data_IF_609938933254
#
_entry.id   IF_609938933254
#
_cell.length_a   1.000
_cell.length_b   1.000
_cell.length_c   1.000
_cell.angle_alpha   90.00
_cell.angle_beta   90.00
_cell.angle_gamma   90.00
#
_symmetry.space_group_name_H-M   'P 1'
#
loop_
_entity.id
_entity.type
_entity.pdbx_description
1 polymer ?
#
# COMPACT_ATOMS: atom_id res chain seq x y z
N UNK A 1 -20.53 21.74 4.52
CA UNK A 1 -20.88 20.55 3.35
C UNK A 1 -21.95 20.19 3.83
N UNK A 2 -22.90 19.34 3.03
CA UNK A 2 -24.06 19.11 3.53
C UNK A 2 -23.51 17.38 3.58
N UNK A 3 -24.03 17.04 4.71
CA UNK A 3 -24.16 15.81 5.90
C UNK A 3 -24.20 14.31 4.46
N UNK A 4 -24.02 13.35 4.56
CA UNK A 4 -24.43 11.98 3.99
C UNK A 4 -25.60 11.43 4.56
N UNK A 5 -26.26 12.37 5.21
CA UNK A 5 -27.74 11.66 5.69
C UNK A 5 -28.15 12.87 5.17
N UNK A 6 -27.94 13.94 4.42
CA UNK A 6 -28.99 14.67 4.29
C UNK A 6 -28.97 14.45 2.98
N UNK A 7 -27.47 14.56 1.96
CA UNK A 7 -27.39 14.10 0.48
C UNK A 7 -28.02 12.61 0.32
N UNK A 8 -28.21 12.12 0.72
CA UNK A 8 -28.90 10.37 0.29
C UNK A 8 -28.35 10.00 -0.65
N UNK A 9 -26.84 10.17 -1.48
CA UNK A 9 -26.45 9.99 -2.73
C UNK A 9 -27.16 10.67 -4.02
N UNK A 10 -27.76 11.84 -3.55
CA UNK A 10 -28.58 12.83 -4.55
C UNK A 10 -27.24 13.93 -4.90
N UNK A 11 -26.39 13.60 -4.70
CA UNK A 11 -24.88 14.12 -4.99
C UNK A 11 -24.98 16.01 -4.49
N UNK A 12 -25.78 16.32 -3.53
CA UNK A 12 -25.75 17.27 -2.76
C UNK A 12 -24.09 17.87 -2.57
N UNK A 13 -23.60 17.09 -2.38
CA UNK A 13 -21.90 17.48 -1.97
C UNK A 13 -21.06 17.92 -2.83
N UNK A 14 -21.45 17.82 -4.20
CA UNK A 14 -21.12 17.80 -5.38
C UNK A 14 -20.08 17.70 -6.00
N UNK A 15 -19.99 15.62 -5.34
CA UNK A 15 -19.59 15.03 -5.81
C UNK A 15 -19.89 14.63 -7.40
N UNK A 16 -18.93 14.25 -8.64
CA UNK A 16 -19.63 13.51 -9.25
C UNK A 16 -20.85 12.45 -9.59
N UNK A 17 -19.71 11.25 -8.48
CA UNK A 17 -20.68 9.90 -7.69
C UNK A 17 -20.55 9.92 -6.51
N UNK A 18 -21.40 8.89 -5.92
CA UNK A 18 -21.20 8.76 -4.79
C UNK A 18 -20.93 7.86 -4.16
N UNK A 19 -19.58 7.58 -3.45
CA UNK A 19 -19.13 6.58 -3.03
C UNK A 19 -19.81 5.50 -2.71
N UNK A 20 -20.56 5.69 -1.54
CA UNK A 20 -21.24 4.86 -0.80
C UNK A 20 -22.42 3.96 -2.54
N UNK A 21 -22.81 4.17 -2.89
CA UNK A 21 -23.46 3.59 -3.73
C UNK A 21 -22.97 2.52 -4.78
N UNK A 22 -21.58 3.27 -5.15
CA UNK A 22 -20.80 2.91 -6.22
C UNK A 22 -20.29 1.58 -5.00
N UNK A 23 -20.37 1.47 -3.86
CA UNK A 23 -19.90 0.19 -3.37
C UNK A 23 -21.01 -0.69 -3.12
N UNK A 24 -22.44 0.06 -3.05
CA UNK A 24 -23.54 -1.38 -3.11
C UNK A 24 -23.75 -1.81 -4.11
N UNK A 25 -23.15 -1.16 -5.43
CA UNK A 25 -22.98 -1.90 -6.96
C UNK A 25 -22.40 -3.16 -7.15
N UNK A 26 -21.18 -2.73 -6.42
CA UNK A 26 -20.11 -4.05 -6.85
C UNK A 26 -20.29 -4.90 -5.71
N UNK A 27 -21.50 -5.02 -4.33
CA UNK A 27 -21.52 -5.82 -3.37
C UNK A 27 -22.63 -6.74 -3.40
N UNK A 28 -23.35 -6.49 -4.52
CA UNK A 28 -24.87 -7.07 -4.75
C UNK A 28 -24.25 -8.46 -5.19
N UNK A 29 -23.35 -9.05 -6.56
CA UNK A 29 -23.55 -9.69 -7.03
C UNK A 29 -23.50 -11.01 -7.03
N UNK A 30 -22.13 -11.16 -5.88
CA UNK A 30 -21.35 -12.34 -5.30
C UNK A 30 -22.07 -12.84 -3.65
N UNK A 31 -22.79 -13.65 -4.00
CA UNK A 31 -23.86 -14.42 -3.03
C UNK A 31 -22.99 -15.81 -2.61
N UNK A 32 -22.94 -16.23 -1.42
CA UNK A 32 -21.94 -16.97 -0.85
C UNK A 32 -22.93 -17.90 -0.05
N UNK A 33 -22.84 -19.24 -0.32
CA UNK A 33 -23.10 -20.04 0.88
C UNK A 33 -22.98 -20.26 2.16
N UNK A 34 -22.82 -20.87 3.29
CA UNK A 34 -22.53 -21.14 4.33
C UNK A 34 -20.74 -22.18 4.34
N UNK A 35 -20.99 -22.83 2.74
CA UNK A 35 -20.07 -23.85 2.65
C UNK A 35 -19.46 -22.91 1.03
N UNK A 36 -17.78 -23.23 1.24
CA UNK A 36 -17.36 -22.89 -0.04
C UNK A 36 -16.23 -23.64 -0.55
N UNK A 37 -15.99 -23.95 -1.49
CA UNK A 37 -14.65 -24.19 -1.80
C UNK A 37 -14.02 -23.41 -3.03
N UNK A 38 -13.07 -23.11 -3.01
CA UNK A 38 -12.10 -22.49 -4.03
C UNK A 38 -10.61 -22.11 -4.06
N UNK A 39 -10.01 -21.39 -4.65
CA UNK A 39 -8.68 -21.23 -4.42
C UNK A 39 -8.26 -20.22 -2.98
N UNK A 40 -7.31 -20.45 -2.29
CA UNK A 40 -6.67 -19.56 -1.15
C UNK A 40 -5.44 -18.93 -1.61
N UNK A 41 -5.77 -17.55 -1.85
CA UNK A 41 -4.50 -17.20 -2.43
C UNK A 41 -3.66 -16.97 -1.39
N UNK A 42 -1.84 -16.39 -1.35
CA UNK A 42 -1.17 -17.02 -0.14
C UNK A 42 -1.29 -15.24 0.74
N UNK A 43 -2.27 -15.45 1.14
CA UNK A 43 -2.68 -14.06 1.83
C UNK A 43 -3.35 -14.07 3.51
N UNK A 44 -3.40 -13.79 4.44
CA UNK A 44 -3.88 -13.56 5.28
C UNK A 44 -4.86 -12.13 6.04
N UNK A 45 -5.75 -12.18 5.94
CA UNK A 45 -6.32 -10.89 6.18
C UNK A 45 -6.12 -10.96 8.16
N UNK A 46 -5.83 -10.02 8.41
CA UNK A 46 -5.72 -9.53 10.08
C UNK A 46 -5.84 -8.21 9.80
N UNK A 47 -7.05 -8.03 10.97
CA UNK A 47 -7.98 -6.72 11.21
C UNK A 47 -6.91 -5.81 12.37
N UNK A 48 -7.60 -4.89 12.61
CA UNK A 48 -6.88 -4.22 13.65
C UNK A 48 -7.82 -3.76 15.08
N UNK A 49 -9.18 -4.01 14.53
CA UNK A 49 -9.68 -3.56 15.89
C UNK A 49 -10.26 -5.34 16.56
N UNK A 50 -9.84 -4.37 18.40
CA UNK A 50 -9.64 -5.62 19.05
C UNK A 50 -8.50 -6.20 19.83
N UNK A 51 -7.23 -5.34 19.31
CA UNK A 51 -6.33 -5.96 19.49
C UNK A 51 -5.43 -5.62 21.33
N UNK A 52 -5.19 -6.77 21.64
CA UNK A 52 -4.39 -7.99 21.18
C UNK A 52 -5.36 -9.14 20.79
N UNK A 53 -6.36 -8.95 20.88
CA UNK A 53 -7.37 -10.01 19.96
C UNK A 53 -7.72 -9.75 19.26
N UNK A 54 -7.50 -10.08 18.02
CA UNK A 54 -7.99 -9.68 16.48
C UNK A 54 -9.17 -10.74 15.74
N UNK A 55 -9.19 -10.20 14.33
CA UNK A 55 -10.14 -11.15 13.38
C UNK A 55 -8.73 -11.63 12.74
N UNK A 56 -8.93 -12.26 12.31
CA UNK A 56 -7.30 -12.95 11.45
C UNK A 56 -7.68 -13.86 10.81
N UNK A 57 -8.02 -14.04 9.48
CA UNK A 57 -8.65 -15.37 8.35
C UNK A 57 -8.26 -15.10 7.09
N UNK A 58 -7.65 -16.12 6.44
CA UNK A 58 -7.69 -16.71 4.93
C UNK A 58 -9.02 -16.25 4.09
N UNK A 59 -8.13 -16.16 3.01
CA UNK A 59 -8.88 -15.14 1.92
C UNK A 59 -9.58 -16.65 1.08
N UNK A 60 -10.22 -16.29 0.12
CA UNK A 60 -10.82 -17.87 -0.44
C UNK A 60 -11.48 -16.81 -1.83
N UNK A 61 -11.09 -17.41 -2.58
CA UNK A 61 -11.25 -16.70 -4.36
C UNK A 61 -12.67 -17.20 -4.84
N UNK A 62 -13.86 -17.16 -5.17
CA UNK A 62 -15.33 -17.62 -5.63
C UNK A 62 -15.42 -17.63 -6.84
N UNK A 63 -14.10 -17.22 -7.89
CA UNK A 63 -14.10 -16.52 -9.32
C UNK A 63 -12.68 -17.03 -9.43
N UNK A 64 -12.32 -17.63 -10.81
CA UNK A 64 -11.28 -18.52 -11.59
C UNK A 64 -10.51 -16.68 -11.59
N UNK A 65 -10.92 -15.66 -12.03
CA UNK A 65 -9.83 -14.33 -12.30
C UNK A 65 -9.18 -14.11 -10.93
N UNK A 66 -9.34 -14.13 -9.41
CA UNK A 66 -8.65 -13.44 -9.04
C UNK A 66 -7.37 -13.35 -8.34
N UNK A 67 -7.32 -11.82 -9.22
CA UNK A 67 -6.09 -11.55 -8.68
C UNK A 67 -5.73 -10.58 -7.26
N UNK A 68 -4.78 -10.67 -6.58
CA UNK A 68 -4.43 -10.59 -4.96
C UNK A 68 -3.08 -9.83 -4.66
N UNK A 69 -2.36 -9.80 -5.85
CA UNK A 69 -1.20 -9.61 -6.36
C UNK A 69 -1.74 -7.79 -6.54
N UNK A 70 -0.81 -6.69 -5.69
CA UNK A 70 -1.10 -5.08 -6.75
C UNK A 70 -0.45 -5.20 -7.63
N UNK A 71 0.80 -5.70 -7.73
CA UNK A 71 1.95 -5.94 -9.04
C UNK A 71 0.84 -6.15 -10.21
N UNK A 72 0.02 -7.00 -10.17
CA UNK A 72 -0.20 -7.33 -11.40
C UNK A 72 -1.68 -6.59 -11.34
N UNK A 73 -1.76 -5.86 -10.39
CA UNK A 73 -3.27 -4.59 -10.32
C UNK A 73 -2.74 -3.68 -11.08
N UNK A 74 -1.87 -3.16 -11.14
CA UNK A 74 -1.46 -2.08 -11.63
C UNK A 74 -1.78 -2.07 -12.99
N UNK A 75 -2.65 -0.69 -13.45
CA UNK A 75 -3.05 -0.94 -14.74
C UNK A 75 -4.63 -0.74 -15.09
N UNK A 76 -4.97 -1.65 -13.98
CA UNK A 76 -6.25 -2.20 -13.65
C UNK A 76 -7.08 -0.55 -13.69
N UNK A 77 -8.80 -0.46 -14.04
CA UNK A 77 -9.68 0.31 -13.50
C UNK A 77 -9.90 0.36 -12.08
N UNK A 78 -11.14 1.19 -11.94
CA UNK A 78 -11.77 1.12 -9.56
C UNK A 78 -12.66 -0.37 -10.13
N UNK A 79 -13.24 -0.41 -11.09
CA UNK A 79 -14.56 -1.25 -11.35
C UNK A 79 -13.61 -2.72 -11.04
N UNK A 80 -12.30 -3.45 -12.00
CA UNK A 80 -11.51 -4.45 -12.20
C UNK A 80 -11.07 -4.57 -10.60
N UNK A 81 -10.38 -3.64 -10.09
CA UNK A 81 -9.95 -3.82 -8.73
C UNK A 81 -10.94 -4.06 -7.43
N UNK A 82 -12.20 -3.76 -7.61
CA UNK A 82 -12.98 -3.52 -6.94
C UNK A 82 -13.55 -5.17 -7.34
N UNK A 83 -13.99 -5.78 -8.35
CA UNK A 83 -14.26 -6.97 -8.89
C UNK A 83 -13.47 -8.27 -8.11
N UNK A 84 -12.23 -7.47 -8.77
CA UNK A 84 -11.28 -8.90 -8.05
C UNK A 84 -10.82 -8.83 -6.37
N UNK A 85 -11.02 -7.57 -5.58
CA UNK A 85 -11.04 -7.48 -3.96
C UNK A 85 -13.04 -7.88 -3.69
N UNK A 86 -13.55 -7.85 -3.99
CA UNK A 86 -14.74 -8.44 -3.87
C UNK A 86 -15.07 -9.78 -3.81
N UNK A 87 -14.66 -10.53 -4.99
CA UNK A 87 -14.37 -11.84 -5.09
C UNK A 87 -13.66 -13.15 -4.14
N UNK A 88 -13.09 -12.07 -3.10
CA UNK A 88 -12.37 -12.52 -1.61
C UNK A 88 -13.48 -12.38 -1.03
N UNK A 89 -13.67 -13.95 -0.68
CA UNK A 89 -14.62 -13.95 0.59
C UNK A 89 -13.68 -14.42 1.99
N UNK A 90 -13.94 -13.43 3.13
CA UNK A 90 -13.19 -13.46 4.07
C UNK A 90 -13.45 -14.88 5.18
N UNK A 91 -12.77 -15.81 5.43
CA UNK A 91 -12.80 -16.69 6.98
C UNK A 91 -12.31 -16.14 8.14
N UNK A 92 -12.56 -15.39 8.97
CA UNK A 92 -12.65 -14.72 9.88
C UNK A 92 -12.72 -15.20 11.10
N UNK A 93 -11.65 -15.75 11.81
CA UNK A 93 -11.71 -16.06 13.15
C UNK A 93 -11.09 -15.51 14.52
N UNK A 94 -11.58 -14.87 15.40
CA UNK A 94 -10.16 -14.36 16.94
C UNK A 94 -9.56 -15.10 17.02
N UNK A 95 -8.41 -14.52 17.25
CA UNK A 95 -6.87 -15.00 17.38
C UNK A 95 -6.24 -13.41 18.15
N UNK A 96 -5.56 -14.25 19.28
CA UNK A 96 -4.41 -13.83 19.96
C UNK A 96 -2.91 -13.44 19.16
N UNK A 97 -3.14 -12.19 19.31
CA UNK A 97 -1.59 -11.96 17.93
C UNK A 97 -0.11 -12.67 18.27
N UNK A 98 -0.08 -13.10 19.60
CA UNK A 98 0.91 -13.87 20.25
C UNK A 98 1.16 -15.21 19.85
N UNK A 99 -0.50 -15.82 19.26
CA UNK A 99 -0.38 -16.78 19.05
C UNK A 99 -0.57 -17.60 17.57
N UNK A 100 -0.16 -16.84 16.45
CA UNK A 100 -0.36 -17.31 15.02
C UNK A 100 -0.37 -19.14 14.87
N UNK A 101 0.14 -19.59 15.71
CA UNK A 101 -0.16 -20.99 15.75
C UNK A 101 -1.70 -21.41 15.58
N UNK A 102 -2.10 -20.60 16.26
CA UNK A 102 -3.70 -20.86 16.14
C UNK A 102 -4.69 -21.02 14.67
N UNK A 103 -3.82 -20.28 13.77
CA UNK A 103 -3.91 -20.15 12.19
C UNK A 103 -4.34 -21.59 12.00
N UNK A 104 -3.90 -22.16 12.33
CA UNK A 104 -3.79 -23.86 11.29
C UNK A 104 -3.00 -23.89 10.20
N UNK A 105 -3.94 -24.55 9.32
CA UNK A 105 -3.74 -25.14 8.36
C UNK A 105 -3.65 -23.69 7.24
N UNK A 106 -4.49 -22.51 7.91
CA UNK A 106 -4.25 -21.07 7.03
C UNK A 106 -2.78 -20.40 7.18
N UNK A 107 -2.43 -20.96 7.69
CA UNK A 107 -0.60 -20.32 8.10
C UNK A 107 -0.14 -21.31 7.10
N UNK A 108 -0.58 -22.45 6.48
CA UNK A 108 0.40 -23.20 4.93
C UNK A 108 -0.25 -22.85 4.04
N UNK A 109 -1.24 -22.41 3.63
CA UNK A 109 -1.79 -21.53 2.69
C UNK A 109 -0.90 -20.49 2.03
N UNK A 110 -0.67 -19.72 3.52
CA UNK A 110 -0.12 -18.16 3.43
C UNK A 110 1.26 -18.33 2.83
N UNK A 111 1.85 -19.26 3.31
CA UNK A 111 2.92 -19.91 2.97
C UNK A 111 3.51 -20.53 1.85
N UNK A 112 2.55 -21.05 1.23
CA UNK A 112 2.14 -21.02 -0.30
C UNK A 112 2.79 -19.75 -1.45
N UNK A 113 3.77 -20.31 -2.07
CA UNK A 113 3.80 -19.47 -3.07
C UNK A 113 3.20 -19.26 -4.24
N UNK A 114 1.95 -20.34 -4.60
CA UNK A 114 0.78 -20.45 -5.23
C UNK A 114 -0.29 -20.30 -4.54
N UNK A 115 -1.61 -20.25 -4.87
CA UNK A 115 -3.34 -19.96 -4.64
C UNK A 115 -2.95 -22.11 -4.19
N UNK A 116 -3.88 -22.02 -2.93
CA UNK A 116 -3.84 -23.60 -2.48
C UNK A 116 -5.65 -23.41 -2.75
N UNK A 117 -5.80 -24.53 -3.05
CA UNK A 117 -7.49 -25.06 -2.95
C UNK A 117 -7.85 -25.52 -1.31
N UNK A 118 -9.01 -24.97 -1.44
CA UNK A 118 -9.60 -24.80 -0.11
C UNK A 118 -10.57 -25.22 -0.03
N UNK A 119 -11.54 -25.87 1.70
CA UNK A 119 -12.73 -25.64 1.84
C UNK A 119 -13.23 -24.88 3.20
N UNK A 120 -14.23 -24.33 3.24
CA UNK A 120 -14.51 -23.31 4.45
C UNK A 120 -16.03 -23.34 4.83
N UNK A 121 -15.97 -24.13 5.76
CA UNK A 121 -17.62 -23.65 6.43
C UNK A 121 -17.78 -22.62 7.54
N UNK A 122 -18.68 -21.91 7.25
CA UNK A 122 -18.81 -20.53 8.31
C UNK A 122 -20.06 -20.83 9.24
N UNK A 123 -20.12 -20.01 10.28
CA UNK A 123 -21.14 -20.19 11.48
C UNK A 123 -22.52 -20.06 10.69
N UNK A 124 -22.36 -18.91 9.59
CA UNK A 124 -23.31 -17.93 9.08
C UNK A 124 -23.15 -17.30 7.87
N UNK A 125 -24.16 -17.71 6.72
CA UNK A 125 -23.62 -17.28 5.10
C UNK A 125 -22.77 -15.82 5.44
N UNK A 126 -21.49 -15.90 4.77
CA UNK A 126 -20.70 -14.77 4.46
C UNK A 126 -21.72 -13.92 3.97
N UNK A 127 -21.50 -12.27 4.65
CA UNK A 127 -21.88 -11.00 4.28
C UNK A 127 -20.96 -10.04 3.56
N UNK A 128 -21.99 -8.92 2.91
CA UNK A 128 -21.07 -7.62 3.00
C UNK A 128 -21.37 -7.26 3.84
N UNK A 129 -20.55 -6.70 4.66
CA UNK A 129 -21.16 -5.38 5.61
C UNK A 129 -20.26 -4.53 5.25
N UNK A 130 -21.39 -2.98 4.96
CA UNK A 130 -21.33 -1.79 4.61
C UNK A 130 -20.41 -1.40 5.36
N UNK A 131 -18.92 -0.82 5.42
CA UNK A 131 -18.18 0.13 6.53
C UNK A 131 -18.79 1.64 5.99
N UNK A 132 -19.27 2.19 6.41
CA UNK A 132 -19.38 3.59 5.73
C UNK A 132 -18.21 4.81 5.78
N UNK A 133 -17.10 3.88 6.27
CA UNK A 133 -15.88 4.71 6.13
C UNK A 133 -15.15 5.11 4.90
N UNK A 134 -14.82 6.83 4.87
CA UNK A 134 -14.18 6.84 4.01
C UNK A 134 -12.85 6.23 3.48
N UNK A 135 -12.26 5.64 4.88
CA UNK A 135 -10.96 4.65 4.92
C UNK A 135 -11.06 3.29 4.56
N UNK A 136 -11.92 2.78 4.05
CA UNK A 136 -12.33 1.13 3.97
C UNK A 136 -12.35 1.11 2.19
N UNK A 137 -11.44 -0.09 2.00
CA UNK A 137 -11.23 -0.54 0.66
C UNK A 137 -12.27 -1.21 0.14
N UNK A 138 -12.72 -1.55 -1.01
CA UNK A 138 -13.72 -2.48 -1.12
C UNK A 138 -13.39 -3.85 -1.09
N UNK A 139 -14.17 -4.57 -0.59
CA UNK A 139 -13.76 -6.19 -0.10
C UNK A 139 -15.14 -6.99 -0.01
N UNK A 140 -14.68 -8.05 -0.31
CA UNK A 140 -15.45 -9.27 -0.22
C UNK A 140 -16.51 -9.47 0.96
N UNK A 141 -17.18 -10.81 0.84
CA UNK A 141 -18.38 -11.12 2.04
C UNK A 141 -17.38 -11.69 3.34
N UNK A 142 -17.78 -11.24 4.08
CA UNK A 142 -17.11 -11.57 5.57
C UNK A 142 -18.12 -12.27 6.20
N UNK A 143 -17.06 -14.02 6.84
CA UNK A 143 -17.84 -14.38 7.66
C UNK A 143 -17.19 -15.48 8.71
N UNK A 144 -17.64 -15.63 9.86
CA UNK A 144 -17.22 -16.35 11.29
C UNK A 144 -16.55 -17.66 10.82
N UNK A 145 -15.66 -18.29 11.26
CA UNK A 145 -14.69 -19.11 10.36
C UNK A 145 -15.25 -20.60 11.13
N UNK A 146 -16.17 -21.69 10.99
CA UNK A 146 -16.22 -22.78 11.87
C UNK A 146 -15.52 -23.86 11.80
N UNK A 147 -14.68 -24.12 10.17
CA UNK A 147 -13.81 -25.31 9.30
C UNK A 147 -12.78 -24.71 8.57
N UNK A 148 -11.95 -25.02 8.49
CA UNK A 148 -11.26 -24.37 7.25
C UNK A 148 -10.17 -25.91 6.98
N UNK A 149 -9.81 -25.84 5.45
CA UNK A 149 -9.56 -27.29 5.07
C UNK A 149 -8.68 -27.01 3.94
N UNK A 150 -7.25 -27.37 3.60
CA UNK A 150 -6.61 -27.61 2.56
C UNK A 150 -7.12 -28.58 1.72
N UNK A 151 -7.43 -28.84 0.37
CA UNK A 151 -7.86 -29.68 -0.58
C UNK A 151 -6.44 -30.03 -1.44
N UNK A 152 -5.92 -28.84 -1.60
CA UNK A 152 -4.35 -29.07 -2.57
C UNK A 152 -3.10 -29.52 -1.61
N UNK A 153 -2.02 -29.76 -1.54
CA UNK A 153 -0.50 -29.34 -1.12
C UNK A 153 -0.56 -27.80 -1.16
N UNK A 154 0.55 -26.94 -0.37
CA UNK A 154 0.61 -25.95 -0.68
C UNK A 154 2.68 -26.19 -1.10
N UNK A 155 2.90 -25.38 -1.85
CA UNK A 155 4.12 -24.71 -2.43
C UNK A 155 4.90 -24.17 -1.92
N UNK A 156 5.59 -24.87 -0.38
CA UNK A 156 6.06 -23.79 0.06
C UNK A 156 7.71 -24.18 -0.08
N UNK A 157 8.50 -22.70 -0.35
CA UNK A 157 9.90 -23.07 -0.71
C UNK A 157 10.28 -23.13 0.88
N UNK A 158 11.64 -24.41 0.42
CA UNK A 158 12.51 -24.65 2.08
C UNK A 158 12.98 -23.44 2.71
N UNK A 159 13.64 -22.95 1.51
CA UNK A 159 14.27 -21.12 3.12
C UNK A 159 13.15 -20.51 3.54
N UNK A 160 11.76 -20.65 2.93
CA UNK A 160 10.64 -19.75 3.30
C UNK A 160 10.56 -20.31 4.51
N UNK A 161 9.84 -21.59 4.41
CA UNK A 161 9.73 -22.80 5.70
C UNK A 161 11.01 -22.69 6.92
N UNK A 162 12.20 -22.72 6.50
CA UNK A 162 13.23 -21.96 7.00
C UNK A 162 13.05 -20.97 8.25
N UNK A 163 12.77 -19.93 7.51
CA UNK A 163 12.52 -18.96 7.91
C UNK A 163 11.19 -18.55 9.29
N UNK A 164 10.40 -19.21 8.59
CA UNK A 164 9.27 -19.05 9.60
C UNK A 164 9.45 -20.47 10.86
N UNK A 165 9.88 -21.23 10.92
CA UNK A 165 10.80 -21.85 11.94
C UNK A 165 11.54 -20.84 13.08
N UNK A 166 12.61 -20.78 12.09
CA UNK A 166 13.28 -19.88 13.18
C UNK A 166 13.07 -18.34 13.94
N UNK A 167 14.19 -18.14 14.45
CA UNK A 167 13.65 -16.71 15.81
C UNK A 167 14.51 -15.54 15.31
N UNK A 168 14.76 -15.68 13.93
CA UNK A 168 15.66 -14.47 13.74
C UNK A 168 14.76 -12.88 13.64
N UNK A 169 15.96 -11.96 13.65
CA UNK A 169 15.11 -10.37 13.49
C UNK A 169 14.22 -10.19 12.78
N UNK A 170 12.78 -9.53 12.48
CA UNK A 170 11.92 -9.81 11.14
C UNK A 170 12.10 -9.06 9.88
N UNK A 171 13.77 -7.89 10.54
CA UNK A 171 14.33 -6.98 9.30
C UNK A 171 15.31 -8.25 8.61
N UNK A 172 16.46 -9.15 9.25
CA UNK A 172 17.29 -9.36 8.96
C UNK A 172 16.33 -10.42 8.11
N UNK A 173 15.59 -11.65 7.95
CA UNK A 173 14.54 -12.76 7.70
C UNK A 173 14.17 -11.98 6.55
N UNK A 174 13.42 -10.70 6.19
CA UNK A 174 12.71 -10.24 5.04
C UNK A 174 14.02 -9.81 4.21
N UNK A 175 15.31 -9.79 4.42
CA UNK A 175 16.33 -9.22 3.88
C UNK A 175 16.76 -9.93 2.85
N UNK A 176 17.31 -11.83 3.87
CA UNK A 176 17.87 -12.55 3.55
C UNK A 176 16.87 -13.33 2.56
N UNK A 177 15.15 -13.27 2.43
CA UNK A 177 14.52 -13.69 1.59
C UNK A 177 14.77 -13.00 0.27
N UNK A 178 14.53 -11.43 0.56
CA UNK A 178 14.58 -10.85 -1.04
C UNK A 178 15.46 -10.74 -1.60
N UNK A 179 16.77 -11.13 -0.92
CA UNK A 179 18.19 -10.80 -1.67
C UNK A 179 18.45 -12.45 -2.36
N UNK A 180 17.41 -13.62 -2.04
CA UNK A 180 16.77 -15.23 -2.63
C UNK A 180 15.91 -14.84 -3.98
N UNK A 181 15.51 -13.62 -3.96
CA UNK A 181 14.81 -13.53 -5.00
C UNK A 181 13.20 -13.98 -4.64
N UNK A 182 12.85 -13.75 -3.65
CA UNK A 182 11.12 -13.74 -3.21
C UNK A 182 10.67 -12.08 -3.45
N UNK A 183 9.26 -11.99 -3.93
CA UNK A 183 9.32 -11.17 -4.18
C UNK A 183 8.46 -10.08 -2.69
N UNK A 184 8.31 -8.81 -2.81
CA UNK A 184 7.79 -7.98 -1.97
C UNK A 184 6.51 -8.30 -1.48
N UNK A 185 5.72 -8.38 -1.99
CA UNK A 185 4.24 -8.96 -2.05
C UNK A 185 3.94 -10.18 -1.15
N UNK A 186 4.92 -11.20 -1.01
CA UNK A 186 4.38 -12.32 -1.07
C UNK A 186 5.35 -12.40 0.98
N UNK A 187 6.26 -11.72 0.63
CA UNK A 187 7.37 -11.59 1.79
C UNK A 187 6.38 -10.38 2.52
N UNK A 188 5.46 -9.22 2.34
CA UNK A 188 4.95 -8.44 3.24
C UNK A 188 3.59 -9.81 3.65
N UNK A 189 2.88 -10.85 3.03
CA UNK A 189 1.94 -11.25 2.89
C UNK A 189 2.15 -12.67 4.51
N UNK A 190 3.28 -12.90 4.17
CA UNK A 190 4.03 -14.07 5.60
C UNK A 190 4.67 -13.30 6.89
N UNK A 191 5.03 -11.72 6.62
CA UNK A 191 5.38 -11.00 8.02
C UNK A 191 3.66 -10.74 8.72
N UNK A 192 2.66 -9.95 7.77
CA UNK A 192 1.54 -10.20 8.52
C UNK A 192 0.79 -11.28 8.83
N UNK A 193 1.29 -12.61 8.66
CA UNK A 193 0.92 -13.49 9.21
C UNK A 193 1.47 -13.76 10.36
N UNK A 194 2.93 -13.25 10.79
CA UNK A 194 3.29 -13.36 11.55
C UNK A 194 4.10 -14.80 11.80
N UNK A 195 4.89 -15.09 10.56
CA UNK A 195 5.84 -16.14 10.26
C UNK A 195 7.23 -15.63 10.34
N UNK A 196 7.14 -14.63 10.31
CA UNK A 196 8.41 -13.44 10.49
C UNK A 196 9.18 -13.09 11.68
N UNK A 197 10.11 -13.22 12.35
CA UNK A 197 10.49 -12.29 13.42
C UNK A 197 10.21 -13.33 14.72
N UNK A 198 11.82 -13.00 16.00
CA UNK A 198 11.78 -13.89 16.89
C UNK A 198 10.98 -13.83 17.91
N UNK A 199 10.05 -12.96 17.98
CA UNK A 199 8.60 -12.80 18.31
C UNK A 199 7.67 -12.81 17.25
N UNK A 200 7.53 -13.98 17.04
CA UNK A 200 5.97 -14.81 15.86
C UNK A 200 4.83 -13.45 16.30
N UNK A 201 4.55 -13.06 16.12
CA UNK A 201 2.93 -12.22 15.98
C UNK A 201 2.33 -11.97 14.87
N UNK A 202 0.74 -12.17 14.90
CA UNK A 202 0.03 -11.48 13.80
C UNK A 202 -0.09 -10.10 13.55
N UNK A 203 0.36 -9.33 12.83
CA UNK A 203 0.23 -7.92 12.32
C UNK A 203 -0.59 -7.57 11.85
N UNK A 204 -1.55 -6.44 12.05
CA UNK A 204 -2.88 -6.26 11.31
C UNK A 204 -2.54 -5.76 10.05
N UNK A 205 -2.73 -6.29 8.95
CA UNK A 205 -2.20 -6.21 8.06
C UNK A 205 -1.94 -4.48 7.09
N UNK A 206 -2.85 -3.48 7.55
CA UNK A 206 -2.66 -2.08 8.07
C UNK A 206 -0.86 -1.85 8.18
N UNK A 207 -0.83 -2.26 9.40
CA UNK A 207 0.73 -1.93 10.40
C UNK A 207 1.46 -2.85 9.09
N UNK A 208 1.25 -4.45 9.04
CA UNK A 208 2.37 -4.75 8.56
C UNK A 208 2.91 -4.42 6.99
N UNK A 209 1.86 -3.77 6.39
CA UNK A 209 2.55 -3.31 4.77
C UNK A 209 2.91 -2.31 5.01
N UNK A 210 2.93 -0.84 6.00
CA UNK A 210 3.68 0.29 6.51
C UNK A 210 5.04 -0.54 6.88
N UNK A 211 4.98 -1.22 8.45
CA UNK A 211 6.23 -1.95 8.75
C UNK A 211 7.20 -2.74 7.81
N UNK A 212 6.40 -3.21 6.48
CA UNK A 212 7.70 -4.28 5.43
C UNK A 212 8.09 -2.85 4.48
N UNK A 213 7.22 -1.70 4.31
CA UNK A 213 7.51 -0.49 3.25
C UNK A 213 8.96 0.24 4.47
N UNK A 214 8.60 -0.04 5.49
CA UNK A 214 9.98 0.44 6.17
C UNK A 214 10.83 -0.32 6.58
N UNK A 215 10.94 -1.90 6.50
CA UNK A 215 12.00 -2.72 7.05
C UNK A 215 12.72 -2.29 4.95
N UNK A 216 12.32 -2.52 4.00
CA UNK A 216 12.92 -2.75 2.76
C UNK A 216 12.94 -1.44 2.05
N UNK A 217 12.77 -0.37 2.39
CA UNK A 217 13.08 1.00 2.31
C UNK A 217 14.71 1.47 2.92
N UNK A 218 14.45 1.20 4.49
CA UNK A 218 15.72 1.66 5.68
C UNK A 218 16.73 0.73 4.94
N UNK A 219 16.47 -0.74 4.07
CA UNK A 219 17.77 -1.35 3.95
C UNK A 219 18.29 -0.84 2.78
N UNK A 220 17.30 -0.61 2.16
CA UNK A 220 17.89 0.41 0.60
C UNK A 220 18.49 1.62 0.87
N UNK A 221 18.29 2.31 1.52
CA UNK A 221 18.51 3.68 1.89
C UNK A 221 20.19 3.73 2.43
N UNK A 222 20.28 2.44 3.20
CA UNK A 222 21.86 2.27 4.09
C UNK A 222 22.91 1.97 2.92
N UNK A 223 22.41 1.52 1.82
CA UNK A 223 23.48 1.10 0.22
C UNK A 223 23.08 2.55 -0.63
N UNK A 224 22.27 3.41 -0.44
CA UNK A 224 22.02 4.48 -1.34
C UNK A 224 23.06 5.38 -0.70
N UNK A 225 23.12 5.61 0.35
CA UNK A 225 24.18 6.35 1.49
C UNK A 225 26.03 6.35 1.08
N UNK A 226 25.65 5.21 0.55
CA UNK A 226 27.06 5.32 -0.09
C UNK A 226 27.54 5.21 -1.42
N UNK A 227 26.38 5.67 -2.65
CA UNK A 227 26.40 5.54 -3.90
C UNK A 227 26.76 7.20 -3.82
N UNK A 228 27.04 7.90 -5.58
CA UNK A 228 27.70 8.97 -6.12
C UNK A 228 26.33 9.44 -6.17
N UNK A 229 26.01 11.02 -5.81
CA UNK A 229 25.09 11.35 -5.97
C UNK A 229 24.96 12.16 -7.26
N UNK A 230 23.42 12.12 -7.76
CA UNK A 230 22.98 12.47 -9.02
C UNK A 230 23.78 13.90 -9.51
N UNK A 231 23.99 14.06 -10.78
CA UNK A 231 24.51 15.05 -11.12
C UNK A 231 23.85 16.20 -11.79
N UNK A 232 22.51 16.09 -12.51
CA UNK A 232 21.57 16.95 -12.48
C UNK A 232 20.35 16.63 -12.15
N UNK A 233 19.53 17.62 -12.18
CA UNK A 233 18.17 17.53 -11.95
C UNK A 233 17.05 16.37 -12.64
N UNK A 234 16.66 15.73 -12.30
CA UNK A 234 15.50 14.72 -13.28
C UNK A 234 13.98 14.85 -12.64
N UNK A 235 13.00 14.79 -13.46
CA UNK A 235 11.85 15.04 -12.90
C UNK A 235 10.85 13.66 -13.91
N UNK A 236 10.06 12.73 -13.00
CA UNK A 236 9.61 11.94 -13.79
C UNK A 236 8.02 11.84 -12.76
N UNK A 237 7.34 11.29 -14.11
CA UNK A 237 6.01 11.87 -14.35
C UNK A 237 5.25 10.58 -14.12
N UNK A 238 4.12 9.96 -13.77
CA UNK A 238 2.99 8.96 -14.05
C UNK A 238 1.68 9.08 -13.02
N UNK A 239 0.56 8.81 -13.83
CA UNK A 239 -0.55 9.17 -13.15
C UNK A 239 -1.05 7.94 -13.23
N UNK A 240 -2.03 7.55 -12.24
CA UNK A 240 -2.62 6.38 -12.35
C UNK A 240 -3.99 6.81 -10.81
N UNK A 241 -4.83 5.66 -11.61
CA UNK A 241 -6.24 6.46 -10.65
C UNK A 241 -6.65 7.60 -10.07
N UNK A 242 -6.19 8.52 -10.72
CA UNK A 242 -6.42 9.99 -10.77
C UNK A 242 -5.78 10.53 -9.74
N UNK A 243 -4.43 10.05 -9.29
CA UNK A 243 -3.63 10.33 -8.55
C UNK A 243 -2.54 10.54 -9.89
N UNK A 244 -2.10 12.27 -9.51
CA UNK A 244 -0.68 12.24 -10.27
C UNK A 244 0.30 12.09 -9.90
N UNK A 245 1.48 12.02 -9.88
CA UNK A 245 2.75 12.48 -9.38
C UNK A 245 3.91 13.18 -10.35
N UNK A 246 3.89 14.25 -9.67
CA UNK A 246 5.92 14.67 -10.26
C UNK A 246 7.22 14.33 -9.08
N UNK A 247 7.96 13.79 -9.86
CA UNK A 247 8.77 13.05 -8.90
C UNK A 247 10.37 13.93 -9.24
N UNK A 248 10.76 15.02 -7.97
CA UNK A 248 11.89 15.82 -8.12
C UNK A 248 13.22 14.84 -7.40
N UNK A 249 14.25 14.35 -8.72
CA UNK A 249 15.52 14.21 -7.76
C UNK A 249 16.36 15.42 -8.32
N UNK A 250 16.83 16.00 -6.91
CA UNK A 250 18.06 16.78 -7.21
C UNK A 250 19.64 16.58 -6.66
N UNK A 251 21.03 16.77 -7.46
CA UNK A 251 21.37 16.42 -6.66
C UNK A 251 22.45 16.74 -5.15
N UNK A 252 22.66 15.74 -4.63
CA UNK A 252 22.65 15.98 -2.95
C UNK A 252 22.68 14.53 -2.54
N UNK A 253 22.89 14.62 -1.18
CA UNK A 253 22.93 13.79 -0.02
C UNK A 253 21.65 13.11 -0.17
N UNK A 254 20.96 11.73 0.59
CA UNK A 254 19.52 10.98 0.29
C UNK A 254 19.11 12.04 1.65
N UNK A 255 18.39 12.17 1.49
CA UNK A 255 16.89 13.58 2.10
C UNK A 255 15.78 13.22 1.16
N UNK A 256 14.58 12.75 1.97
CA UNK A 256 13.43 12.59 1.13
C UNK A 256 12.20 13.25 1.48
N UNK A 257 11.09 13.95 0.41
CA UNK A 257 10.22 14.55 1.35
C UNK A 257 9.17 14.70 0.40
N UNK A 258 7.90 13.96 0.69
CA UNK A 258 6.82 13.76 0.40
C UNK A 258 5.44 15.03 0.40
N UNK A 259 4.72 15.11 -0.64
CA UNK A 259 3.39 16.11 -0.47
C UNK A 259 2.47 15.16 -0.90
N UNK A 260 1.36 15.65 -0.12
CA UNK A 260 0.15 14.58 -0.28
C UNK A 260 -1.29 15.87 -0.76
N UNK A 261 -1.41 16.02 -1.60
CA UNK A 261 -2.38 16.94 -1.96
C UNK A 261 -3.95 16.66 -2.15
N UNK A 262 -4.90 16.57 -1.68
CA UNK A 262 -6.47 16.59 -1.94
C UNK A 262 -6.82 17.38 -2.72
N UNK A 263 -7.63 17.29 -3.26
CA UNK A 263 -8.30 17.92 -4.27
C UNK A 263 -10.13 18.16 -3.64
N UNK A 264 -10.25 19.74 -3.42
CA UNK A 264 -11.22 20.33 -3.12
C UNK A 264 -12.74 19.77 -3.27
N UNK A 265 -13.24 19.01 -1.91
CA UNK A 265 -14.65 18.10 -2.62
C UNK A 265 -14.27 16.43 -2.70
N UNK A 266 -13.11 16.44 -2.69
CA UNK A 266 -12.79 14.48 -2.36
C UNK A 266 -13.39 14.57 -0.99
N UNK A 267 -14.44 12.94 -0.99
CA UNK A 267 -14.25 12.76 0.26
C UNK A 267 -13.07 13.48 1.65
N UNK A 268 -11.86 13.48 1.54
CA UNK A 268 -11.10 13.52 2.25
C UNK A 268 -10.31 14.70 3.02
N UNK A 269 -10.96 15.66 1.75
CA UNK A 269 -10.93 17.33 1.81
C UNK A 269 -11.94 17.65 2.73
N UNK A 270 -11.70 17.78 4.14
CA UNK A 270 -12.58 18.57 4.77
C UNK A 270 -12.69 19.94 5.00
N UNK A 271 -12.56 21.26 3.63
CA UNK A 271 -12.47 22.08 3.61
C UNK A 271 -11.31 22.45 2.47
N UNK A 272 -10.90 23.56 2.49
CA UNK A 272 -10.09 24.55 1.51
C UNK A 272 -8.85 22.95 1.51
N UNK A 273 -8.34 23.21 0.52
CA UNK A 273 -7.61 21.54 0.10
C UNK A 273 -6.12 21.47 1.07
N UNK A 274 -5.86 20.80 1.78
CA UNK A 274 -4.77 20.71 2.78
C UNK A 274 -3.79 19.79 1.85
N UNK A 275 -2.26 20.38 1.75
CA UNK A 275 -1.04 19.66 1.72
C UNK A 275 -0.75 18.83 2.79
N UNK A 276 -0.75 17.73 2.67
CA UNK A 276 0.12 17.08 3.82
C UNK A 276 1.26 17.00 2.92
N UNK A 277 2.43 17.34 4.50
CA UNK A 277 3.79 17.05 3.75
C UNK A 277 4.59 16.31 5.51
N UNK A 278 5.30 15.32 4.68
CA UNK A 278 6.51 14.88 5.01
C UNK A 278 8.02 14.83 5.20
N UNK A 279 8.48 14.87 5.99
CA UNK A 279 10.33 15.30 5.32
C UNK A 279 10.95 14.34 6.35
N UNK A 280 12.03 13.74 5.89
CA UNK A 280 13.28 12.53 6.17
C UNK A 280 14.22 13.74 5.79
N UNK A 281 15.34 13.48 6.61
CA UNK A 281 17.02 14.02 6.52
C UNK A 281 17.75 12.90 6.57
N UNK A 282 18.87 13.45 6.22
CA UNK A 282 20.05 12.45 6.01
C UNK A 282 19.75 11.23 7.13
N UNK A 283 19.94 11.68 8.29
CA UNK A 283 20.29 10.31 9.20
C UNK A 283 18.96 9.86 9.74
N UNK A 284 17.65 10.08 8.54
CA UNK A 284 16.41 9.62 8.91
C UNK A 284 15.54 9.92 9.94
N UNK A 285 14.24 9.41 9.73
CA UNK A 285 13.05 9.67 10.93
C UNK A 285 13.30 8.67 12.14
N UNK A 286 13.08 9.34 13.50
CA UNK A 286 12.81 8.74 14.70
C UNK A 286 11.21 8.48 15.22
N UNK A 287 10.28 9.60 14.31
CA UNK A 287 8.91 9.32 14.42
C UNK A 287 8.02 8.89 13.32
N UNK A 288 6.63 8.77 13.47
CA UNK A 288 5.87 8.14 12.52
C UNK A 288 5.05 9.47 11.24
N UNK A 289 5.18 8.66 10.30
CA UNK A 289 4.83 10.12 9.52
C UNK A 289 3.06 10.21 9.76
N UNK A 290 3.25 11.17 10.82
CA UNK A 290 1.13 11.38 11.34
C UNK A 290 0.13 11.89 9.84
N UNK A 291 0.68 13.09 8.95
CA UNK A 291 -0.17 13.83 8.47
C UNK A 291 -0.08 12.37 6.92
N UNK A 292 0.94 11.81 6.43
CA UNK A 292 0.57 11.21 5.32
C UNK A 292 0.69 9.15 5.39
N UNK A 293 1.10 8.97 6.60
CA UNK A 293 0.75 7.79 6.79
C UNK A 293 1.76 6.28 6.35
N UNK A 294 0.30 5.17 6.04
CA UNK A 294 1.44 4.10 4.92
C UNK A 294 1.48 5.50 3.14
N UNK A 295 0.45 6.35 2.95
CA UNK A 295 1.55 7.01 1.80
C UNK A 295 2.87 7.23 1.09
N UNK A 296 2.88 7.80 2.66
CA UNK A 296 5.11 8.23 2.45
C UNK A 296 5.73 7.26 2.72
N UNK A 297 5.58 5.83 3.49
CA UNK A 297 6.08 4.64 3.24
C UNK A 297 6.51 4.05 2.14
N UNK A 298 5.41 4.15 1.46
CA UNK A 298 5.29 3.55 -0.05
C UNK A 298 6.05 4.34 -0.56
N UNK A 299 5.61 5.84 -0.84
CA UNK A 299 6.26 6.53 -1.67
C UNK A 299 7.91 6.61 -1.48
N UNK A 300 7.79 6.71 -0.58
CA UNK A 300 9.89 6.71 0.60
C UNK A 300 10.51 5.22 0.22
N UNK A 301 10.03 3.66 0.20
CA UNK A 301 10.22 2.62 -0.06
C UNK A 301 10.36 2.36 -1.58
N UNK A 302 9.80 2.99 -2.70
CA UNK A 302 9.57 2.84 -4.27
C UNK A 302 10.75 3.97 -4.84
N UNK A 303 10.95 4.57 -3.90
CA UNK A 303 11.67 6.07 -4.67
C UNK A 303 13.65 5.02 -3.97
N UNK A 304 13.63 4.80 -2.90
CA UNK A 304 14.23 4.01 -2.33
C UNK A 304 14.81 2.77 -3.29
N UNK A 305 14.06 2.19 -3.70
CA UNK A 305 14.02 0.70 -4.81
C UNK A 305 14.70 2.11 -5.91
N UNK A 306 14.26 2.44 -6.31
CA UNK A 306 14.62 3.11 -7.58
C UNK A 306 15.96 3.99 -7.62
N UNK A 307 16.56 4.12 -6.68
CA UNK A 307 17.79 5.30 -6.77
C UNK A 307 18.96 3.63 -6.31
N UNK A 308 18.41 2.78 -5.96
CA UNK A 308 19.42 1.49 -5.62
C UNK A 308 19.55 1.17 -6.91
N UNK A 309 18.38 0.87 -7.67
CA UNK A 309 18.59 0.50 -9.47
C UNK A 309 19.37 1.82 -10.45
N UNK A 310 19.37 2.86 -9.84
CA UNK A 310 20.24 3.85 -10.48
C UNK A 310 21.82 3.63 -10.19
N UNK A 311 21.98 3.21 -8.88
CA UNK A 311 23.32 3.37 -8.26
C UNK A 311 23.61 4.71 -8.04
N UNK A 312 22.89 5.49 -7.66
CA UNK A 312 22.47 6.78 -7.41
C UNK A 312 21.99 7.54 -5.90
N UNK A 313 22.46 7.98 -5.43
CA UNK A 313 21.87 9.11 -4.26
C UNK A 313 21.41 10.11 -4.85
N UNK A 314 20.34 10.51 -4.30
CA UNK A 314 19.57 11.53 -4.74
C UNK A 314 19.04 12.71 -3.37
N UNK A 315 18.62 13.72 -3.60
CA UNK A 315 17.23 14.75 -2.67
C UNK A 315 15.99 14.13 -3.37
N UNK A 316 14.90 13.88 -2.96
CA UNK A 316 13.85 13.55 -3.92
C UNK A 316 12.73 13.75 -2.66
N UNK A 317 11.71 14.64 -4.06
CA UNK A 317 10.34 15.77 -3.73
C UNK A 317 9.82 14.83 -4.26
N UNK A 318 8.87 14.03 -3.73
CA UNK A 318 7.22 13.49 -4.44
C UNK A 318 6.41 14.86 -4.01
N UNK A 319 5.88 15.16 -5.17
CA UNK A 319 4.67 15.92 -5.14
C UNK A 319 3.15 14.87 -5.63
N UNK A 320 2.45 14.57 -4.99
CA UNK A 320 1.23 13.86 -5.26
C UNK A 320 0.10 14.49 -4.98
N UNK A 321 -0.52 14.96 -6.32
CA UNK A 321 -1.96 15.21 -6.61
C UNK A 321 -3.06 14.35 -6.30
N UNK A 322 -4.15 14.39 -5.67
CA UNK A 322 -5.02 13.22 -5.55
C UNK A 322 -6.48 14.56 -5.71
N UNK A 323 -6.62 14.00 -7.64
CA UNK A 323 -7.61 14.50 -8.02
C UNK A 323 -9.36 14.28 -7.71
N UNK A 324 -10.09 14.78 -7.98
CA UNK A 324 -11.74 14.46 -7.97
C UNK A 324 -12.62 13.07 -8.33
N UNK A 325 -11.79 12.74 -9.20
CA UNK A 325 -12.29 11.44 -10.18
C UNK A 325 -11.79 10.35 -8.51
N UNK A 326 -10.56 10.47 -7.83
CA UNK A 326 -10.34 9.18 -6.74
C UNK A 326 -11.33 9.22 -6.53
N UNK A 327 -12.11 8.23 -6.36
CA UNK A 327 -13.84 7.82 -5.51
C UNK A 327 -13.66 6.92 -4.59
N UNK A 328 -12.27 5.83 -4.51
CA UNK A 328 -12.71 4.50 -3.77
C UNK A 328 -11.24 4.47 -3.34
N UNK A 329 -10.78 4.64 -1.96
CA UNK A 329 -9.76 4.44 -1.46
C UNK A 329 -9.56 2.98 -2.05
N UNK A 330 -8.32 2.53 -2.62
CA UNK A 330 -7.91 0.95 -3.18
C UNK A 330 -6.49 0.35 -2.53
N UNK A 331 -6.03 1.59 -2.10
CA UNK A 331 -4.80 1.03 -0.63
C UNK A 331 -3.65 1.72 -1.25
N UNK A 332 -2.79 1.58 -0.18
CA UNK A 332 -1.50 2.14 -0.28
C UNK A 332 -0.94 1.90 -1.47
N UNK A 333 -0.84 0.45 -1.31
CA UNK A 333 0.15 -0.27 -3.19
C UNK A 333 0.01 0.39 -4.29
N UNK A 334 -1.27 0.89 -4.42
CA UNK A 334 -1.27 2.11 -5.85
C UNK A 334 -0.21 3.18 -5.68
N UNK A 335 0.27 3.86 -4.41
CA UNK A 335 1.15 4.80 -4.34
C UNK A 335 2.44 4.26 -4.55
N UNK A 336 2.68 3.23 -3.95
CA UNK A 336 4.53 2.63 -4.17
C UNK A 336 4.34 1.98 -5.90
N UNK A 337 3.48 1.13 -6.20
CA UNK A 337 3.28 0.82 -7.67
C UNK A 337 3.41 2.16 -9.01
N UNK A 338 2.90 3.21 -8.36
CA UNK A 338 2.98 4.62 -9.22
C UNK A 338 4.21 5.17 -8.93
N UNK A 339 4.84 5.19 -8.44
CA UNK A 339 5.97 5.92 -7.93
C UNK A 339 7.10 4.67 -8.86
N UNK A 340 6.88 3.75 -8.55
CA UNK A 340 7.90 2.38 -9.12
C UNK A 340 7.93 2.89 -10.71
N UNK A 341 6.44 3.00 -11.19
CA UNK A 341 6.25 3.52 -12.80
C UNK A 341 6.85 4.62 -13.33
N UNK A 342 6.42 5.96 -12.12
CA UNK A 342 7.57 7.08 -12.41
C UNK A 342 8.76 7.03 -13.02
N UNK A 343 9.70 5.94 -12.16
CA UNK A 343 10.91 5.49 -12.16
C UNK A 343 11.16 4.68 -13.31
N UNK A 344 10.22 3.91 -13.74
CA UNK A 344 10.70 3.02 -15.24
C UNK A 344 10.66 4.14 -16.45
N UNK A 345 9.92 5.14 -16.37
CA UNK A 345 9.51 6.01 -17.37
C UNK A 345 10.59 6.60 -17.57
N UNK A 346 11.23 7.53 -18.86
CA UNK A 346 12.53 8.02 -18.90
C UNK A 346 12.13 9.77 -18.53
N UNK A 347 12.94 9.80 -17.73
CA UNK A 347 13.07 11.50 -16.75
C UNK A 347 13.35 12.41 -17.66
N UNK A 348 12.65 13.49 -17.33
CA UNK A 348 13.35 14.41 -18.32
C UNK A 348 14.51 15.72 -17.40
N UNK A 349 15.50 16.07 -17.97
CA UNK A 349 16.24 16.07 -17.14
C UNK A 349 16.68 17.89 -17.37
N UNK A 350 17.10 18.67 -16.47
CA UNK A 350 17.63 19.91 -16.28
C UNK A 350 18.45 20.24 -15.53
N UNK A 351 19.22 21.67 -16.20
CA UNK A 351 20.42 22.06 -16.15
C UNK A 351 20.30 22.76 -14.51
N UNK A 352 19.34 23.56 -14.12
CA UNK A 352 18.83 23.94 -13.28
C UNK A 352 17.07 23.72 -12.34
N UNK A 353 17.53 23.78 -11.19
CA UNK A 353 16.44 23.99 -9.91
C UNK A 353 15.34 24.65 -10.73
N UNK A 354 15.14 25.84 -11.41
CA UNK A 354 14.03 26.54 -11.72
C UNK A 354 13.80 25.76 -12.66
N UNK A 355 14.07 25.93 -13.57
CA UNK A 355 13.87 24.84 -14.66
C UNK A 355 12.94 24.01 -14.55
N UNK A 356 13.12 22.66 -13.96
CA UNK A 356 12.68 21.75 -13.13
C UNK A 356 11.71 22.19 -12.79
N UNK A 357 11.48 23.17 -11.71
CA UNK A 357 10.10 23.40 -10.79
C UNK A 357 9.11 24.17 -12.10
N UNK A 358 9.99 24.87 -13.09
CA UNK A 358 9.10 25.49 -13.87
C UNK A 358 8.51 24.41 -14.87
N UNK A 359 9.04 23.57 -15.04
CA UNK A 359 8.43 22.28 -15.47
C UNK A 359 7.33 21.42 -14.67
N UNK A 360 7.75 21.20 -13.50
CA UNK A 360 6.22 20.72 -12.58
C UNK A 360 5.13 21.70 -12.40
N UNK A 361 5.60 22.73 -12.67
CA UNK A 361 4.18 23.86 -12.32
C UNK A 361 3.07 23.61 -13.26
N UNK A 362 4.09 23.76 -14.84
CA UNK A 362 2.78 23.53 -15.94
C UNK A 362 1.96 21.60 -15.64
N UNK A 363 2.40 20.79 -14.71
CA UNK A 363 2.24 19.78 -14.64
C UNK A 363 0.94 19.58 -13.39
N UNK A 364 1.47 20.41 -12.18
CA UNK A 364 0.37 20.36 -11.23
C UNK A 364 -0.70 21.41 -11.34
N UNK A 365 -2.22 20.83 -11.09
CA UNK A 365 -3.13 21.97 -10.60
C UNK A 365 -2.83 22.69 -9.52
N UNK A 366 -2.65 22.40 -8.64
CA UNK A 366 -2.32 23.44 -7.77
C UNK A 366 -1.18 24.29 -7.92
N UNK A 367 -1.25 25.58 -7.48
CA UNK A 367 -0.10 26.79 -7.43
C UNK A 367 1.29 25.87 -6.60
N UNK A 368 2.44 25.81 -7.12
CA UNK A 368 3.30 25.49 -6.95
C UNK A 368 4.30 26.30 -5.38
N UNK A 369 3.29 27.86 -5.45
CA UNK A 369 4.02 28.37 -4.45
C UNK A 369 3.16 28.03 -2.60
N UNK A 370 2.34 26.69 -2.97
CA UNK A 370 1.60 26.10 -1.36
C UNK A 370 2.65 25.24 -1.12
N UNK A 371 3.09 24.23 -2.13
CA UNK A 371 4.72 23.56 -1.81
C UNK A 371 5.57 24.05 -1.50
N UNK A 372 6.32 25.12 -2.03
CA UNK A 372 7.17 26.04 -1.68
C UNK A 372 7.12 26.72 -0.38
N UNK A 373 5.72 26.67 -0.10
CA UNK A 373 5.48 27.38 1.64
C UNK A 373 5.71 26.44 2.62
N UNK A 374 5.74 25.07 2.47
CA UNK A 374 5.89 24.13 3.18
C UNK A 374 7.52 23.40 2.96
N UNK A 375 8.03 23.02 1.88
CA UNK A 375 9.08 22.49 1.33
C UNK A 375 10.49 22.98 2.67
N UNK A 376 11.30 22.28 3.40
CA UNK A 376 12.13 21.73 3.71
C UNK A 376 13.45 21.92 2.66
N UNK A 377 13.51 20.76 2.08
CA UNK A 377 14.77 20.58 0.67
C UNK A 377 14.89 21.87 -0.11
N UNK A 378 13.45 22.43 -0.61
CA UNK A 378 13.94 23.52 -1.59
C UNK A 378 14.05 24.29 -0.99
N UNK A 379 14.20 25.01 0.47
CA UNK A 379 14.63 26.04 0.44
C UNK A 379 16.49 26.39 1.01
N UNK A 380 16.46 24.97 1.17
CA UNK A 380 18.03 24.74 1.90
C UNK A 380 18.47 25.17 0.51
N UNK A 381 19.50 26.22 0.36
CA UNK A 381 20.73 26.49 -0.14
C UNK A 381 22.15 26.24 -0.36
N UNK A 382 22.44 25.88 -1.20
CA UNK A 382 24.17 24.68 -0.72
C UNK A 382 25.22 26.09 -0.90
N UNK A 383 26.50 25.72 0.16
CA UNK A 383 27.22 26.41 0.32
C UNK A 383 28.15 26.79 -1.14
N UNK A 384 27.79 25.67 -2.13
CA UNK A 384 28.00 25.75 -3.41
C UNK A 384 27.10 26.67 -4.50
N UNK A 385 26.00 27.19 -4.15
CA UNK A 385 24.90 27.82 -4.29
C UNK A 385 25.41 29.49 -4.15
N UNK A 386 26.82 29.47 -3.38
CA UNK A 386 26.79 30.90 -3.08
C UNK A 386 28.14 31.70 -3.80
#
# INVERSE_FOLDING_TARGET
>A
MVSCVQCKGRLLCGLSSCPLLEKTRFQSGVRVGREVAGDSPPNLFVGWKGYPSVYAGPLISVSDATVDDPSQMYGMGFDEIIEARSSLVRGMKTAAVNDPSSMGEARDAVLSVKSVGVEAKFEREPSFHLSFSDMTQPMGPTGSLKKFRLTSNPSIPAKVDEFAEERVKARDAVSELMQSGFEYYYLQKIFTAGLLGEKKKLVPTRWGITAMDRIVADEHIEKIKLMPAVNEFRVYSNEYLHNHYEILLLPGMWEFEQFEAWWAGSLWAAGEASVAHEYEPFEGRSDYAEEEGGGYYAGRMATAEALVKLNRQARCVVFREIYDGYRLPVGVWQVRESVRKAFENQPEKFATRSEALARIATRLKRPLSQYLARTVLLKQRRLADF
#
